data_IF_011267909825
#
_entry.id   IF_011267909825
#
_cell.length_a   1.000
_cell.length_b   1.000
_cell.length_c   1.000
_cell.angle_alpha   90.00
_cell.angle_beta   90.00
_cell.angle_gamma   90.00
#
_symmetry.space_group_name_H-M   'P 1'
#
loop_
_entity.id
_entity.type
_entity.pdbx_description
1 polymer ?
#
# COMPACT_ATOMS: atom_id res chain seq x y z
N UNK A 1 -4.96 -23.68 -35.48
CA UNK A 1 -5.80 -22.61 -35.34
C UNK A 1 -5.57 -22.20 -33.38
N UNK A 2 -5.33 -23.41 -32.74
CA UNK A 2 -5.48 -23.03 -31.63
C UNK A 2 -4.23 -22.32 -31.14
N UNK A 3 -3.16 -22.53 -31.71
CA UNK A 3 -1.92 -22.09 -31.56
C UNK A 3 -1.97 -20.34 -31.89
N UNK A 4 -2.60 -20.02 -33.03
CA UNK A 4 -2.77 -18.57 -33.61
C UNK A 4 -3.43 -17.74 -32.64
N UNK A 5 -4.62 -18.46 -31.62
CA UNK A 5 -5.72 -17.19 -31.01
C UNK A 5 -4.44 -17.20 -29.80
N UNK A 6 -3.22 -18.04 -29.33
CA UNK A 6 -3.13 -17.76 -27.79
C UNK A 6 -1.72 -16.35 -28.32
N UNK A 7 -1.31 -16.08 -29.53
CA UNK A 7 -0.14 -14.95 -29.75
C UNK A 7 -1.19 -13.85 -30.00
N UNK A 8 -2.41 -13.79 -30.20
CA UNK A 8 -3.32 -12.95 -30.78
C UNK A 8 -3.74 -11.96 -29.66
N UNK A 9 -3.98 -13.01 -28.25
CA UNK A 9 -4.27 -12.53 -27.15
C UNK A 9 -3.76 -11.14 -25.90
N UNK A 10 -2.29 -11.51 -26.69
CA UNK A 10 -1.28 -10.09 -25.81
C UNK A 10 -1.69 -8.16 -26.27
N UNK A 11 -1.48 -8.88 -27.84
CA UNK A 11 -1.89 -7.95 -28.64
C UNK A 11 -3.62 -7.37 -28.64
N UNK A 12 -4.43 -8.23 -28.73
CA UNK A 12 -5.67 -7.69 -28.44
C UNK A 12 -6.27 -6.92 -27.24
N UNK A 13 -5.08 -7.56 -26.11
CA UNK A 13 -5.12 -7.11 -24.63
C UNK A 13 -4.46 -5.47 -24.61
N UNK A 14 -3.87 -5.57 -25.66
CA UNK A 14 -2.67 -3.94 -25.74
C UNK A 14 -3.71 -2.94 -26.33
N UNK A 15 -4.39 -3.56 -27.15
CA UNK A 15 -5.26 -2.70 -28.17
C UNK A 15 -6.58 -2.20 -27.09
N UNK A 16 -6.79 -3.08 -26.32
CA UNK A 16 -8.29 -2.85 -25.22
C UNK A 16 -8.03 -2.04 -24.56
N UNK A 17 -6.61 -2.42 -23.80
CA UNK A 17 -6.56 -1.52 -23.23
C UNK A 17 -5.86 0.01 -23.10
N UNK A 18 -5.62 0.16 -24.75
CA UNK A 18 -5.28 1.53 -25.07
C UNK A 18 -6.75 2.36 -25.26
N UNK A 19 -7.43 1.46 -25.80
CA UNK A 19 -9.24 1.92 -26.40
C UNK A 19 -10.49 1.63 -24.89
N UNK A 20 -9.76 1.30 -24.29
CA UNK A 20 -10.90 1.31 -23.11
C UNK A 20 -9.94 0.95 -21.64
N UNK A 21 -8.91 2.21 -21.28
CA UNK A 21 -8.52 2.31 -19.68
C UNK A 21 -9.06 1.53 -18.75
N UNK A 22 -10.13 2.67 -18.39
CA UNK A 22 -10.70 2.76 -17.50
C UNK A 22 -11.18 1.49 -16.91
N UNK A 23 -12.40 0.79 -18.57
CA UNK A 23 -12.90 -0.40 -18.15
C UNK A 23 -12.31 -1.75 -17.64
N UNK A 24 -11.36 -1.78 -18.42
CA UNK A 24 -10.18 -2.57 -18.39
C UNK A 24 -9.40 -2.52 -16.58
N UNK A 25 -9.27 -1.21 -16.44
CA UNK A 25 -8.42 -1.32 -15.11
C UNK A 25 -9.22 -1.87 -13.70
N UNK A 26 -11.08 -1.07 -13.75
CA UNK A 26 -12.00 -1.45 -13.54
C UNK A 26 -11.88 -3.10 -13.17
N UNK A 27 -12.17 -3.82 -14.45
CA UNK A 27 -11.49 -5.72 -14.57
C UNK A 27 -10.65 -6.35 -13.80
N UNK A 28 -9.38 -5.62 -13.87
CA UNK A 28 -8.15 -5.55 -13.26
C UNK A 28 -8.41 -5.51 -12.10
N UNK A 29 -9.04 -4.69 -11.20
CA UNK A 29 -8.86 -4.74 -9.77
C UNK A 29 -9.98 -5.87 -9.20
N UNK A 30 -11.49 -6.29 -9.91
CA UNK A 30 -11.96 -6.80 -9.47
C UNK A 30 -11.26 -8.44 -9.46
N UNK A 31 -9.75 -8.57 -9.78
CA UNK A 31 -9.35 -9.80 -9.99
C UNK A 31 -8.42 -10.19 -8.89
N UNK A 32 -7.96 -8.84 -8.51
CA UNK A 32 -7.09 -8.31 -7.92
C UNK A 32 -8.05 -8.64 -5.96
N UNK A 33 -8.94 -8.40 -6.16
CA UNK A 33 -10.02 -8.55 -4.09
C UNK A 33 -9.66 -9.64 -3.79
N UNK A 34 -9.16 -10.72 -4.88
CA UNK A 34 -9.14 -12.21 -4.17
C UNK A 34 -7.67 -12.13 -3.62
N UNK A 35 -6.55 -11.37 -3.87
CA UNK A 35 -5.30 -11.34 -3.57
C UNK A 35 -5.06 -10.82 -2.25
N UNK A 36 -5.76 -9.62 -2.02
CA UNK A 36 -5.61 -8.38 -0.96
C UNK A 36 -7.17 -9.02 0.11
N UNK A 37 -7.16 -9.80 1.05
CA UNK A 37 -7.96 -10.07 2.00
C UNK A 37 -8.61 -9.35 2.70
N UNK A 38 -7.43 -8.04 3.18
CA UNK A 38 -8.42 -7.37 4.07
C UNK A 38 -9.16 -5.92 3.41
N UNK A 39 -9.10 -6.05 1.79
CA UNK A 39 -10.38 -5.28 0.93
C UNK A 39 -11.44 -5.14 1.82
N UNK A 40 -12.21 -6.41 1.99
CA UNK A 40 -13.72 -6.17 2.93
C UNK A 40 -13.62 -5.45 4.03
N UNK A 41 -12.87 -5.24 4.71
CA UNK A 41 -12.96 -4.35 5.63
C UNK A 41 -12.54 -2.76 5.56
N UNK A 42 -12.20 -2.31 4.59
CA UNK A 42 -11.93 -1.17 4.33
C UNK A 42 -13.21 0.05 4.97
N UNK A 43 -14.67 -0.24 4.67
CA UNK A 43 -15.56 0.03 5.45
C UNK A 43 -15.76 0.32 6.91
N UNK A 44 -15.66 -0.22 7.24
CA UNK A 44 -15.13 -0.13 8.51
C UNK A 44 -13.86 0.42 9.12
N UNK A 45 -12.88 0.57 7.84
CA UNK A 45 -11.71 1.30 8.58
C UNK A 45 -11.84 2.67 8.25
N UNK A 46 -12.29 3.01 7.21
CA UNK A 46 -12.51 4.08 6.52
C UNK A 46 -13.55 5.21 7.29
N UNK A 47 -13.39 6.15 7.53
CA UNK A 47 -14.86 7.35 7.71
C UNK A 47 -15.23 8.11 6.25
N UNK A 48 -16.08 8.38 6.25
CA UNK A 48 -17.31 8.84 5.13
C UNK A 48 -16.78 10.60 5.34
N UNK A 49 -16.64 10.81 6.35
CA UNK A 49 -16.45 12.09 6.30
C UNK A 49 -14.75 13.20 6.69
N UNK A 50 -14.04 12.19 6.19
CA UNK A 50 -12.28 12.24 6.56
C UNK A 50 -11.93 11.57 5.06
N UNK A 51 -10.94 12.10 5.05
CA UNK A 51 -9.66 11.96 3.98
C UNK A 51 -8.96 10.94 4.33
N UNK A 52 -8.83 9.87 2.97
CA UNK A 52 -8.03 8.58 3.04
C UNK A 52 -7.12 9.21 2.27
N UNK A 53 -5.44 8.73 2.88
CA UNK A 53 -4.12 8.68 2.24
C UNK A 53 -3.82 7.26 1.37
N UNK A 54 -3.53 7.32 0.20
CA UNK A 54 -3.15 5.87 -0.36
C UNK A 54 -1.16 6.23 -0.45
N UNK A 55 -0.31 5.60 0.27
CA UNK A 55 0.88 6.16 0.31
C UNK A 55 1.78 5.45 -0.48
N UNK A 56 2.13 5.46 -1.78
CA UNK A 56 2.77 3.94 -2.44
C UNK A 56 1.68 3.44 -3.79
N UNK A 57 0.80 4.68 -3.84
CA UNK A 57 -0.48 4.01 -4.63
C UNK A 57 -0.49 3.52 -5.92
N UNK A 58 0.63 3.38 -6.37
CA UNK A 58 0.96 2.35 -7.24
C UNK A 58 -0.21 2.73 -8.44
N UNK A 59 -0.96 2.17 -9.31
CA UNK A 59 -1.71 1.72 -10.75
C UNK A 59 -3.37 2.51 -9.61
N UNK A 60 -3.19 2.52 -8.18
CA UNK A 60 -4.14 3.08 -7.43
C UNK A 60 -5.07 2.14 -7.47
N UNK A 61 -4.57 0.87 -7.21
CA UNK A 61 -5.74 -0.17 -6.89
C UNK A 61 -6.71 0.15 -5.00
N UNK A 62 -5.79 0.54 -4.16
CA UNK A 62 -6.57 0.80 -2.63
C UNK A 62 -6.97 2.15 -3.55
N UNK A 63 -6.68 3.39 -3.71
CA UNK A 63 -7.12 4.47 -3.75
C UNK A 63 -8.49 4.42 -4.72
N UNK A 64 -8.82 3.17 -5.44
CA UNK A 64 -9.67 3.33 -6.24
C UNK A 64 -10.74 2.76 -5.51
N UNK A 65 -10.56 1.49 -4.37
CA UNK A 65 -11.47 1.16 -2.98
C UNK A 65 -12.12 2.25 -2.20
N UNK A 66 -10.61 2.97 -2.17
CA UNK A 66 -11.27 4.17 -1.05
C UNK A 66 -12.22 5.53 -1.16
N UNK A 67 -12.28 5.48 -2.71
CA UNK A 67 -12.88 7.19 -3.09
C UNK A 67 -14.25 6.88 -2.56
N UNK A 68 -15.22 5.28 -2.74
CA UNK A 68 -16.74 5.27 -2.60
C UNK A 68 -17.01 5.13 -0.86
N UNK A 69 -15.48 5.50 -0.12
CA UNK A 69 -15.57 4.63 1.63
C UNK A 69 -14.97 6.29 2.29
N UNK A 70 -14.64 7.62 1.71
CA UNK A 70 -13.64 8.57 2.42
C UNK A 70 -14.47 10.19 1.53
N UNK A 71 -14.14 10.79 2.17
CA UNK A 71 -15.24 12.49 1.87
C UNK A 71 -13.79 12.78 0.51
N UNK A 72 -12.42 12.26 0.50
CA UNK A 72 -11.51 12.56 -0.43
C UNK A 72 -10.42 11.55 -0.44
N UNK A 73 -9.78 11.38 -1.65
CA UNK A 73 -8.50 10.55 -1.63
C UNK A 73 -7.25 11.45 -1.81
N UNK A 74 -6.33 11.38 -1.19
CA UNK A 74 -5.07 11.46 -1.44
C UNK A 74 -4.34 10.86 -1.70
N UNK A 75 -3.30 10.42 -2.96
CA UNK A 75 -2.48 9.54 -3.43
C UNK A 75 -1.45 9.99 -3.43
N UNK A 76 0.12 9.08 -3.20
CA UNK A 76 1.38 9.52 -3.33
C UNK A 76 1.90 8.52 -4.48
N UNK A 77 2.63 9.02 -5.19
CA UNK A 77 3.13 7.64 -6.16
C UNK A 77 4.17 8.41 -6.89
N UNK A 78 5.79 8.21 -6.35
CA UNK A 78 7.00 8.60 -7.17
C UNK A 78 6.89 8.10 -8.91
N UNK A 79 6.79 6.70 -8.98
CA UNK A 79 7.19 6.23 -9.95
C UNK A 79 6.79 6.92 -11.21
N UNK A 80 6.97 7.59 -12.77
CA UNK A 80 6.32 8.15 -13.46
C UNK A 80 5.50 7.51 -14.37
N UNK A 81 5.61 6.24 -14.39
CA UNK A 81 5.01 5.66 -15.22
C UNK A 81 3.64 5.06 -14.33
N UNK A 82 3.59 4.90 -13.28
CA UNK A 82 2.56 4.75 -12.55
C UNK A 82 1.89 6.07 -12.40
N UNK A 83 2.85 6.99 -11.62
CA UNK A 83 2.04 8.23 -11.69
C UNK A 83 1.26 8.78 -12.94
N UNK A 84 1.76 8.82 -14.11
CA UNK A 84 0.71 8.98 -15.28
C UNK A 84 -0.42 8.11 -15.71
N UNK A 85 -0.28 6.54 -15.21
CA UNK A 85 -1.50 5.88 -15.09
C UNK A 85 -2.28 6.11 -14.29
N UNK A 86 -2.27 6.60 -13.09
CA UNK A 86 -2.97 6.81 -11.43
C UNK A 86 -3.58 8.51 -11.71
N UNK A 87 -2.89 9.16 -12.82
CA UNK A 87 -3.11 10.57 -13.45
C UNK A 87 -4.58 10.33 -14.55
N UNK A 88 -3.91 9.66 -15.36
CA UNK A 88 -5.04 9.35 -16.39
C UNK A 88 -6.45 9.05 -15.85
N UNK A 89 -6.13 7.63 -14.97
CA UNK A 89 -7.51 7.69 -14.46
C UNK A 89 -8.57 8.24 -13.50
N UNK A 90 -7.26 8.93 -12.74
CA UNK A 90 -8.13 8.87 -11.04
C UNK A 90 -7.69 10.64 -11.13
N UNK A 91 -7.22 11.27 -12.03
CA UNK A 91 -6.78 13.01 -11.72
C UNK A 91 -8.51 13.98 -11.32
N UNK A 92 -9.95 14.08 -11.97
CA UNK A 92 -10.39 14.70 -11.49
C UNK A 92 -11.59 14.01 -10.31
N UNK A 93 -11.12 12.48 -9.30
CA UNK A 93 -11.44 12.18 -8.48
C UNK A 93 -10.58 12.16 -6.87
N UNK A 94 -9.49 12.20 -6.78
CA UNK A 94 -8.51 12.40 -6.06
C UNK A 94 -7.43 13.04 -6.80
N UNK A 95 -7.06 13.83 -5.02
CA UNK A 95 -5.47 14.58 -5.36
C UNK A 95 -4.44 13.87 -5.67
N UNK A 96 -3.01 14.02 -6.32
CA UNK A 96 -2.22 13.13 -6.71
C UNK A 96 -1.06 13.62 -6.58
N UNK A 97 -0.38 13.16 -6.14
CA UNK A 97 1.38 13.81 -5.61
C UNK A 97 2.48 12.64 -6.33
N UNK A 98 3.12 13.40 -7.36
CA UNK A 98 4.52 12.45 -8.13
C UNK A 98 5.46 12.47 -6.59
N UNK A 99 5.74 12.44 -5.56
CA UNK A 99 6.48 12.48 -4.65
C UNK A 99 6.78 11.15 -3.45
N UNK A 100 8.04 10.85 -3.28
CA UNK A 100 8.40 10.02 -2.05
C UNK A 100 8.05 10.65 -0.66
N UNK A 101 7.09 9.93 -0.07
CA UNK A 101 6.98 10.15 1.29
C UNK A 101 8.25 9.60 2.29
N UNK A 102 8.52 10.47 2.90
CA UNK A 102 9.89 9.66 3.60
C UNK A 102 9.67 11.10 5.03
N UNK A 103 11.15 10.58 5.77
CA UNK A 103 11.34 11.25 7.18
C UNK A 103 11.71 12.69 6.80
N UNK A 104 12.30 13.20 5.97
CA UNK A 104 13.21 14.24 5.43
C UNK A 104 12.90 14.79 4.11
N UNK A 105 12.88 15.85 3.66
CA UNK A 105 12.75 16.57 2.43
C UNK A 105 14.22 16.34 1.80
N UNK A 106 13.68 16.83 0.13
CA UNK A 106 14.72 16.39 -0.56
C UNK A 106 14.65 15.88 -1.82
N UNK A 107 15.39 14.74 -2.35
CA UNK A 107 15.36 14.07 -3.60
C UNK A 107 15.90 12.47 -3.23
N UNK A 108 15.27 11.12 -3.73
CA UNK A 108 15.48 10.35 -3.27
C UNK A 108 15.56 9.11 -4.63
N UNK A 109 16.36 8.28 -4.64
CA UNK A 109 16.10 7.25 -5.97
C UNK A 109 15.73 6.27 -5.61
N UNK A 110 14.95 6.11 -6.58
CA UNK A 110 14.02 4.37 -6.23
C UNK A 110 14.44 3.76 -7.40
N UNK A 111 14.68 2.58 -6.92
CA UNK A 111 15.24 1.69 -7.69
C UNK A 111 13.99 0.11 -8.21
N UNK A 112 14.21 -0.24 -9.00
CA UNK A 112 13.71 -0.76 -9.80
C UNK A 112 13.82 -2.06 -10.54
N UNK A 113 13.45 -3.47 -10.48
CA UNK A 113 13.85 -4.53 -11.75
C UNK A 113 13.32 -3.78 -13.20
N UNK A 114 13.88 -3.71 -14.20
CA UNK A 114 13.18 -3.56 -15.22
C UNK A 114 12.08 -3.94 -15.62
N UNK A 115 10.65 -3.76 -15.88
CA UNK A 115 9.22 -4.11 -16.22
C UNK A 115 8.70 -4.42 -14.93
N UNK A 116 9.56 -4.42 -13.76
CA UNK A 116 8.52 -4.74 -12.24
C UNK A 116 8.22 -3.39 -11.51
N UNK A 117 7.63 -2.92 -12.03
CA UNK A 117 7.02 -1.27 -11.06
C UNK A 117 6.83 -1.83 -9.44
N UNK A 118 6.10 -2.66 -9.21
CA UNK A 118 5.50 -3.43 -7.96
C UNK A 118 6.60 -3.51 -6.99
N UNK A 119 7.57 -3.65 -6.87
CA UNK A 119 8.94 -3.83 -6.69
C UNK A 119 9.62 -2.33 -6.25
N UNK A 120 9.61 -1.41 -6.57
CA UNK A 120 10.32 -0.19 -6.44
C UNK A 120 10.42 -0.08 -4.81
N UNK A 121 11.59 0.09 -4.40
CA UNK A 121 12.27 0.49 -3.57
C UNK A 121 13.02 1.58 -3.49
N UNK A 122 12.86 2.87 -2.02
CA UNK A 122 14.13 3.45 -1.92
C UNK A 122 15.11 2.78 -0.55
N UNK A 123 14.78 1.99 -0.02
CA UNK A 123 15.29 0.76 1.00
C UNK A 123 16.50 0.13 0.26
N UNK A 124 17.80 0.71 0.95
CA UNK A 124 19.19 -0.02 0.43
C UNK A 124 19.20 -1.84 1.04
N UNK A 125 18.02 -2.00 1.83
CA UNK A 125 18.18 -3.20 2.57
C UNK A 125 17.39 -4.62 1.70
N UNK A 126 16.32 -3.38 1.06
CA UNK A 126 15.64 -4.50 -0.43
C UNK A 126 16.20 -4.84 -1.26
N UNK A 127 17.31 -6.01 -0.80
CA UNK A 127 18.02 -6.88 -2.14
C UNK A 127 16.97 -7.37 -2.67
N UNK A 128 16.20 -7.93 -1.93
CA UNK A 128 14.98 -9.03 -2.61
C UNK A 128 14.74 -8.70 -4.17
N UNK A 129 14.12 -7.11 -3.98
CA UNK A 129 14.01 -6.48 -5.70
C UNK A 129 15.39 -6.61 -6.59
N UNK A 130 16.56 -6.24 -5.80
CA UNK A 130 17.42 -6.17 -6.63
C UNK A 130 18.09 -8.07 -7.10
N UNK A 131 17.98 -8.83 -6.33
CA UNK A 131 18.56 -10.15 -6.65
C UNK A 131 17.49 -11.03 -8.26
N UNK A 132 17.07 -9.92 -8.48
CA UNK A 132 15.89 -10.74 -9.46
C UNK A 132 16.96 -10.98 -11.06
N UNK A 133 18.18 -11.02 -10.67
CA UNK A 133 18.76 -10.81 -11.91
C UNK A 133 18.39 -10.32 -13.56
N UNK A 134 17.51 -9.34 -12.60
CA UNK A 134 17.15 -8.26 -14.23
C UNK A 134 18.23 -6.64 -14.31
N UNK A 135 17.95 -6.27 -15.07
CA UNK A 135 18.55 -5.26 -15.00
C UNK A 135 17.70 -4.22 -14.15
N UNK A 136 18.55 -3.27 -13.45
CA UNK A 136 17.88 -2.53 -12.19
C UNK A 136 17.88 -1.17 -13.18
N UNK A 137 17.13 -0.44 -12.75
CA UNK A 137 16.11 1.44 -13.07
C UNK A 137 16.38 1.57 -11.85
N UNK A 138 17.01 2.89 -12.27
CA UNK A 138 16.84 4.15 -11.22
C UNK A 138 15.66 5.26 -11.39
N UNK A 139 15.02 5.59 -10.83
CA UNK A 139 14.29 7.19 -11.02
C UNK A 139 14.88 8.06 -9.77
N UNK A 140 14.66 9.11 -9.86
CA UNK A 140 15.10 10.49 -9.08
C UNK A 140 13.94 10.91 -8.59
N UNK A 141 13.04 11.12 -8.00
CA UNK A 141 11.91 11.47 -7.39
C UNK A 141 12.10 12.63 -6.14
N UNK A 142 10.69 13.80 -5.89
CA UNK A 142 10.84 14.71 -4.98
C UNK A 142 10.74 13.59 -3.95
N UNK A 143 11.01 14.28 -2.41
CA UNK A 143 11.34 13.34 -1.05
C UNK A 143 10.29 14.23 -0.18
N UNK A 144 9.44 14.09 0.29
CA UNK A 144 8.80 14.96 1.52
C UNK A 144 8.47 14.41 2.41
N UNK A 145 8.36 15.28 3.82
CA UNK A 145 7.50 14.24 4.82
C UNK A 145 6.17 14.55 4.58
N UNK A 146 5.04 13.07 5.57
CA UNK A 146 4.04 13.65 5.46
C UNK A 146 3.40 14.94 6.13
N UNK A 147 4.03 15.13 7.01
CA UNK A 147 3.90 16.50 8.18
C UNK A 147 3.85 17.93 7.28
N UNK A 148 4.47 17.69 6.33
CA UNK A 148 4.99 18.72 5.41
C UNK A 148 3.68 19.13 5.00
N UNK A 149 2.56 18.65 4.19
CA UNK A 149 1.53 18.85 3.60
C UNK A 149 0.26 19.22 4.25
N UNK A 150 0.64 19.53 5.74
CA UNK A 150 -0.47 20.07 7.13
C UNK A 150 -1.91 19.26 6.72
N UNK A 151 -2.08 17.84 6.49
CA UNK A 151 -3.22 17.44 6.26
C UNK A 151 -3.78 17.48 7.56
N UNK A 152 -5.27 17.73 7.48
CA UNK A 152 -6.16 17.33 8.63
C UNK A 152 -7.39 16.67 8.21
N UNK A 153 -8.10 16.46 9.22
CA UNK A 153 -9.38 15.19 8.91
C UNK A 153 -8.98 14.03 8.54
N UNK A 154 -7.80 13.55 8.39
CA UNK A 154 -7.50 12.56 7.91
C UNK A 154 -8.15 10.86 9.13
N UNK A 155 -8.67 9.77 7.99
CA UNK A 155 -8.99 8.93 8.88
C UNK A 155 -8.76 7.21 8.46
N UNK A 156 -8.02 7.65 7.82
CA UNK A 156 -7.30 6.05 7.47
C UNK A 156 -5.93 6.32 6.17
N UNK A 157 -4.94 5.94 6.30
CA UNK A 157 -4.22 5.86 5.69
C UNK A 157 -3.59 4.04 5.36
N UNK A 158 -3.05 4.12 4.05
CA UNK A 158 -2.37 3.03 3.81
C UNK A 158 -1.32 3.23 3.38
N UNK A 159 -0.21 2.15 3.92
CA UNK A 159 1.28 2.64 3.21
C UNK A 159 1.69 1.30 3.09
N UNK A 160 2.20 1.65 1.53
CA UNK A 160 3.18 0.17 0.71
C UNK A 160 4.23 0.71 -0.09
N UNK A 161 5.09 0.76 0.99
CA UNK A 161 6.14 1.99 0.47
C UNK A 161 7.29 0.95 -0.23
N UNK A 162 7.51 -0.95 0.11
CA UNK A 162 8.35 -1.74 -0.15
C UNK A 162 9.55 -1.47 0.41
N UNK A 163 9.54 -1.49 2.10
CA UNK A 163 10.36 -1.61 2.89
C UNK A 163 10.60 0.08 3.21
N UNK A 164 10.00 0.89 3.35
CA UNK A 164 10.33 2.24 3.46
C UNK A 164 9.11 2.68 4.47
N UNK A 165 8.87 2.19 5.00
CA UNK A 165 7.45 2.05 5.83
C UNK A 165 7.55 3.00 7.31
N UNK A 166 9.08 2.84 7.77
CA UNK A 166 9.39 3.78 8.95
C UNK A 166 9.67 4.90 8.63
N UNK A 167 10.12 5.25 7.75
CA UNK A 167 10.66 7.00 7.08
C UNK A 167 9.36 7.66 7.02
N UNK A 168 8.24 6.95 6.07
CA UNK A 168 7.39 7.90 6.12
C UNK A 168 6.24 7.86 7.51
N UNK A 169 6.64 6.90 8.43
CA UNK A 169 5.73 7.18 9.85
C UNK A 169 6.42 7.99 10.37
N UNK A 170 7.85 7.83 9.91
CA UNK A 170 8.77 9.27 10.98
C UNK A 170 8.37 10.47 10.33
N UNK A 171 8.33 10.63 9.21
CA UNK A 171 7.60 12.10 8.45
C UNK A 171 6.50 12.37 8.58
N UNK A 172 5.59 11.27 9.00
CA UNK A 172 4.04 11.61 9.33
C UNK A 172 3.67 11.53 10.99
N UNK A 173 4.77 11.88 12.09
CA UNK A 173 4.46 12.00 13.76
C UNK A 173 3.78 12.66 14.36
N UNK A 174 3.51 14.01 13.40
CA UNK A 174 2.72 14.86 13.99
C UNK A 174 1.19 14.76 13.15
N UNK A 175 1.01 14.76 12.03
CA UNK A 175 -0.07 13.78 11.41
C UNK A 175 -0.78 13.05 12.38
N UNK A 176 -0.21 12.14 12.75
CA UNK A 176 -0.31 10.66 12.88
C UNK A 176 -0.74 10.69 14.45
N UNK A 177 -0.15 11.93 15.21
CA UNK A 177 -0.42 11.78 16.63
C UNK A 177 -1.66 12.63 16.52
N UNK A 178 -2.27 13.65 15.85
CA UNK A 178 -3.21 14.59 15.92
C UNK A 178 -4.37 14.25 15.44
N UNK A 179 -4.15 13.31 14.13
CA UNK A 179 -5.34 12.82 13.94
C UNK A 179 -5.82 11.58 13.92
N UNK A 180 -4.79 10.95 13.94
CA UNK A 180 -5.07 9.15 14.72
C UNK A 180 -6.01 8.51 13.69
N UNK A 181 -5.52 8.44 12.30
CA UNK A 181 -6.17 7.82 11.72
C UNK A 181 -6.07 6.88 11.68
N UNK A 182 -6.86 5.44 11.30
CA UNK A 182 -6.81 4.11 10.97
C UNK A 182 -5.46 3.75 10.24
N UNK A 183 -4.76 2.75 10.41
CA UNK A 183 -3.78 2.70 8.94
C UNK A 183 -3.60 1.31 9.06
N UNK A 184 -3.32 0.73 7.57
CA UNK A 184 -3.10 -0.56 6.97
C UNK A 184 -1.42 0.04 6.46
N UNK A 185 -0.77 -0.76 6.71
CA UNK A 185 0.72 -0.88 6.41
C UNK A 185 1.10 -2.19 5.80
N UNK A 186 1.47 -2.95 4.94
CA UNK A 186 2.23 -3.23 4.60
C UNK A 186 4.01 -3.38 4.71
N UNK A 187 4.22 -4.91 5.36
CA UNK A 187 5.66 -5.00 5.91
C UNK A 187 5.53 -6.09 5.55
N UNK A 188 6.75 -6.38 4.90
CA UNK A 188 7.96 -7.32 4.85
C UNK A 188 8.80 -7.84 5.65
N UNK A 189 9.15 -8.91 6.52
CA UNK A 189 10.47 -8.94 6.73
C UNK A 189 11.44 -9.22 5.44
N UNK A 190 11.23 -9.64 4.74
CA UNK A 190 12.40 -9.66 3.74
C UNK A 190 12.34 -8.13 3.05
N UNK A 191 11.92 -7.60 2.95
CA UNK A 191 12.22 -6.08 2.92
C UNK A 191 13.50 -5.46 3.89
N UNK A 192 12.82 -5.47 5.02
CA UNK A 192 13.77 -4.78 5.87
C UNK A 192 13.85 -5.34 7.14
N UNK A 193 14.79 -6.71 7.53
CA UNK A 193 14.65 -6.97 8.58
C UNK A 193 14.49 -6.43 10.44
N UNK A 194 13.19 -7.14 10.67
CA UNK A 194 12.92 -6.35 12.07
C UNK A 194 11.99 -5.02 12.05
N UNK A 195 11.57 -4.96 10.57
CA UNK A 195 11.03 -3.84 10.47
C UNK A 195 9.56 -3.74 11.06
N UNK A 196 8.81 -4.84 11.23
CA UNK A 196 7.64 -5.18 11.65
C UNK A 196 7.67 -4.53 13.47
N UNK A 197 8.77 -4.96 14.04
CA UNK A 197 8.72 -4.72 15.27
C UNK A 197 8.94 -3.44 15.92
N UNK A 198 9.75 -3.04 15.11
CA UNK A 198 10.10 -1.19 14.62
C UNK A 198 9.29 -0.58 14.74
N UNK A 199 8.29 -0.92 13.45
CA UNK A 199 7.36 -0.10 13.34
C UNK A 199 6.12 -0.15 14.71
N UNK A 200 5.75 -1.50 14.67
CA UNK A 200 4.70 -2.08 16.18
C UNK A 200 5.28 -0.92 17.31
N UNK A 201 6.38 -0.55 17.48
CA UNK A 201 7.24 -0.24 18.97
C UNK A 201 6.90 1.66 18.44
N UNK A 202 6.98 2.03 17.51
CA UNK A 202 6.85 3.60 17.05
C UNK A 202 5.24 3.66 17.44
N UNK A 203 4.70 3.28 16.91
CA UNK A 203 2.78 3.50 16.57
C UNK A 203 2.60 2.93 18.23
N UNK A 204 3.58 2.09 18.54
CA UNK A 204 2.85 1.92 20.19
C UNK A 204 2.66 2.89 21.21
N UNK A 205 4.21 3.61 20.82
CA UNK A 205 4.49 4.59 21.67
C UNK A 205 3.64 5.40 21.18
N UNK A 206 2.90 5.74 20.55
CA UNK A 206 2.01 7.11 19.90
C UNK A 206 0.94 6.51 19.98
N UNK A 207 0.34 5.63 20.65
CA UNK A 207 -0.96 4.99 21.11
C UNK A 207 -1.81 4.56 20.56
N UNK A 208 -1.59 3.56 19.48
CA UNK A 208 -2.09 2.83 18.65
C UNK A 208 -1.60 1.04 19.13
N UNK A 209 -2.50 0.13 18.77
CA UNK A 209 -2.51 -0.99 19.29
C UNK A 209 -2.40 -1.82 17.55
N UNK A 210 -1.61 -2.96 17.39
CA UNK A 210 -1.46 -3.73 16.05
C UNK A 210 -2.46 -4.50 16.10
N UNK A 211 -2.52 -5.49 14.68
CA UNK A 211 -3.59 -6.24 14.76
C UNK A 211 -2.81 -6.87 13.32
N UNK A 212 -3.32 -8.29 13.01
CA UNK A 212 -3.31 -8.49 11.17
C UNK A 212 -4.28 -9.64 11.01
N UNK A 213 -5.03 -10.04 9.67
CA UNK A 213 -5.88 -10.54 9.92
C UNK A 213 -5.40 -12.14 9.30
N UNK A 214 -5.46 -13.30 9.72
CA UNK A 214 -5.61 -14.70 9.60
C UNK A 214 -6.75 -15.36 9.47
N UNK A 215 -6.62 -15.51 7.84
CA UNK A 215 -8.02 -16.37 7.38
C UNK A 215 -9.27 -15.26 7.71
N UNK A 216 -10.46 -15.80 8.39
CA UNK A 216 -11.95 -14.96 8.87
C UNK A 216 -11.58 -14.48 10.31
N UNK A 217 -10.06 -13.64 11.07
CA UNK A 217 -10.05 -13.62 12.60
C UNK A 217 -8.89 -12.33 12.50
N UNK A 218 -9.32 -11.40 13.12
CA UNK A 218 -8.46 -10.38 13.28
C UNK A 218 -7.80 -10.68 14.45
N UNK A 219 -6.52 -10.92 14.35
CA UNK A 219 -5.61 -11.55 16.00
C UNK A 219 -4.72 -10.12 15.84
N UNK A 220 -4.39 -10.14 17.70
CA UNK A 220 -2.96 -9.16 17.93
C UNK A 220 -1.93 -9.25 17.04
N UNK A 221 -1.35 -8.32 17.16
CA UNK A 221 0.01 -8.44 16.06
C UNK A 221 1.22 -9.35 17.20
N UNK A 222 0.63 -9.37 18.72
CA UNK A 222 1.66 -10.26 19.21
C UNK A 222 1.93 -11.89 19.17
N UNK A 223 0.61 -12.04 18.39
CA UNK A 223 0.77 -13.53 17.76
C UNK A 223 1.54 -14.25 16.65
N UNK A 224 2.09 -12.94 15.89
CA UNK A 224 2.30 -13.01 14.63
C UNK A 224 3.68 -13.40 14.85
N UNK A 225 4.17 -14.41 13.89
CA UNK A 225 5.54 -14.80 13.79
C UNK A 225 6.01 -14.99 12.45
N UNK A 226 6.77 -14.20 11.87
CA UNK A 226 7.35 -14.42 10.63
C UNK A 226 7.83 -15.40 9.81
N UNK A 227 8.13 -16.34 10.98
CA UNK A 227 8.73 -17.68 10.44
C UNK A 227 7.62 -18.76 10.15
N UNK A 228 6.47 -18.03 10.17
CA UNK A 228 5.22 -19.11 10.68
C UNK A 228 4.24 -18.55 9.51
N UNK A 229 4.20 -16.63 9.06
CA UNK A 229 3.06 -16.39 8.82
C UNK A 229 3.30 -15.72 7.60
N UNK A 230 4.66 -15.33 7.25
CA UNK A 230 5.13 -14.69 6.25
C UNK A 230 6.22 -15.79 4.82
N UNK A 231 5.41 -16.82 4.73
CA UNK A 231 6.39 -18.01 4.54
C UNK A 231 6.32 -17.93 2.49
N UNK A 232 7.73 -18.00 2.13
CA UNK A 232 8.12 -18.13 0.82
C UNK A 232 8.80 -19.21 0.76
N UNK A 233 8.48 -20.57 0.39
CA UNK A 233 9.53 -21.39 0.18
C UNK A 233 9.08 -22.21 -1.11
N UNK A 234 10.23 -22.11 -1.91
CA UNK A 234 10.54 -22.81 -3.26
C UNK A 234 10.00 -22.43 -4.45
N UNK A 235 9.63 -20.95 -4.55
CA UNK A 235 9.00 -20.02 -5.52
C UNK A 235 7.61 -20.45 -5.07
N UNK A 236 7.00 -20.96 -4.11
CA UNK A 236 5.36 -21.22 -3.71
C UNK A 236 5.30 -20.18 -2.64
N UNK A 237 3.67 -19.53 -2.72
CA UNK A 237 3.47 -18.68 -1.19
C UNK A 237 3.15 -19.28 -0.59
N UNK A 238 3.17 -20.33 0.43
CA UNK A 238 2.49 -20.33 1.20
C UNK A 238 1.43 -19.30 2.18
N UNK A 239 1.36 -19.45 3.65
CA UNK A 239 0.43 -18.57 4.34
C UNK A 239 1.21 -17.38 4.42
N UNK A 240 0.84 -15.91 3.56
CA UNK A 240 1.60 -14.96 3.40
C UNK A 240 0.83 -13.57 3.92
N UNK A 241 1.43 -13.53 4.99
CA UNK A 241 0.81 -11.86 5.93
C UNK A 241 1.64 -11.11 5.75
N UNK A 242 1.24 -9.84 5.05
CA UNK A 242 1.93 -8.37 4.63
C UNK A 242 1.02 -7.37 5.31
N UNK A 243 -0.34 -7.28 4.97
CA UNK A 243 -0.75 -5.71 5.35
C UNK A 243 -1.09 -6.17 7.17
N UNK A 244 -0.57 -4.81 7.70
CA UNK A 244 -0.70 -4.91 9.14
C UNK A 244 -1.83 -4.02 10.00
N UNK A 245 -2.93 -3.94 10.33
CA UNK A 245 -4.21 -3.19 10.74
C UNK A 245 -3.38 -2.53 12.07
N UNK A 246 -3.46 -1.06 12.04
CA UNK A 246 -3.21 -0.43 13.22
C UNK A 246 -3.99 0.46 14.00
N UNK A 247 -4.73 0.62 15.70
CA UNK A 247 -6.11 1.37 14.99
C UNK A 247 -5.44 2.08 16.68
N UNK A 248 -5.95 3.33 17.01
CA UNK A 248 -5.53 3.96 18.08
C UNK A 248 -6.46 3.25 19.49
N UNK A 249 -5.68 3.12 19.99
CA UNK A 249 -5.81 1.95 21.29
C UNK A 249 -7.14 2.33 22.00
N UNK A 250 -7.56 3.60 22.40
CA UNK A 250 -8.87 3.98 22.79
C UNK A 250 -10.01 3.20 21.86
N UNK A 251 -9.74 3.51 20.33
CA UNK A 251 -10.87 3.30 19.52
C UNK A 251 -10.80 1.96 18.75
N UNK A 252 -10.11 1.03 19.37
CA UNK A 252 -9.53 -0.02 18.78
C UNK A 252 -10.12 -0.78 19.17
N UNK A 253 -10.87 -1.41 20.48
CA UNK A 253 -12.31 -2.55 20.70
C UNK A 253 -13.52 -2.03 19.68
N UNK A 254 -14.01 -0.76 19.79
CA UNK A 254 -14.86 -0.84 18.48
C UNK A 254 -14.89 -0.47 17.10
N UNK A 255 -13.89 -0.81 16.57
CA UNK A 255 -13.12 -0.64 15.02
C UNK A 255 -12.89 -2.18 14.97
N UNK A 256 -12.22 -2.97 15.92
CA UNK A 256 -12.58 -4.65 15.72
C UNK A 256 -13.86 -5.22 15.82
N UNK A 257 -14.85 -4.86 16.07
CA UNK A 257 -16.08 -4.85 16.37
C UNK A 257 -17.13 -4.95 15.22
N UNK A 258 -16.44 -3.30 14.66
CA UNK A 258 -17.33 -3.01 13.44
C UNK A 258 -16.57 -4.46 12.15
N UNK A 259 -15.63 -4.06 12.07
CA UNK A 259 -14.34 -4.93 11.17
C UNK A 259 -15.35 -6.34 10.98
N UNK A 260 -15.39 -6.89 12.01
CA UNK A 260 -16.23 -8.70 12.36
C UNK A 260 -17.55 -8.97 10.99
N UNK A 261 -17.55 -7.86 11.05
CA UNK A 261 -19.03 -7.60 10.29
C UNK A 261 -18.82 -8.21 8.75
N UNK A 262 -17.73 -7.59 8.40
CA UNK A 262 -17.08 -7.49 7.11
C UNK A 262 -16.32 -9.32 6.57
N UNK A 263 -16.11 -10.02 7.94
CA UNK A 263 -15.55 -11.33 7.84
C UNK A 263 -16.11 -12.53 7.64
#
# INVERSE_FOLDING_TARGET
>A
MKRTLKMLRPQLKQVAESLFPKTMYARRFHTWVKVEPELPLLPALCRKDAVALDIGANEGFFAHHLLPLAKSVIAFEPLPQMLARLRGNYAEKMEIHGVIISDKEGQGELKYPAGGYMSATIAESNSAALESGRVIETVVAPMKTLDSFKLTNVGFVKIDVEGHEEAVLHGGMETLKREKPNLMIEIEERHAPGSLDRVTSFLSAIGYAGFYLDGNEILPIARFDPHRDQVRQNGKVGKYINNFLYFPSDRAAGILESARQYL
#
